data_IF_220712762305
#
_entry.id   IF_220712762305
#
_cell.length_a   1.000
_cell.length_b   1.000
_cell.length_c   1.000
_cell.angle_alpha   90.00
_cell.angle_beta   90.00
_cell.angle_gamma   90.00
#
_symmetry.space_group_name_H-M   'P 1'
#
loop_
_entity.id
_entity.type
_entity.pdbx_description
1 polymer ?
#
# COMPACT_ATOMS: atom_id res chain seq x y z
N UNK A 1 10.18 54.15 16.83
CA UNK A 1 8.73 53.44 16.86
C UNK A 1 8.43 52.50 15.38
N UNK A 2 8.72 53.15 14.25
CA UNK A 2 8.65 51.67 13.25
C UNK A 2 9.29 51.05 13.37
N UNK A 3 10.62 50.98 13.86
CA UNK A 3 11.35 49.73 13.62
C UNK A 3 11.29 48.91 14.47
N UNK A 4 11.02 49.73 15.43
CA UNK A 4 11.24 48.80 16.65
C UNK A 4 9.96 47.50 17.03
N UNK A 5 8.76 48.10 16.33
CA UNK A 5 7.36 47.43 15.99
C UNK A 5 8.27 46.33 15.10
N UNK A 6 8.31 46.50 13.92
CA UNK A 6 9.05 45.73 12.61
C UNK A 6 9.72 44.10 13.30
N UNK A 7 10.62 44.82 14.12
CA UNK A 7 11.65 43.75 14.72
C UNK A 7 10.64 42.70 15.78
N UNK A 8 10.03 43.45 16.30
CA UNK A 8 8.78 42.55 17.83
C UNK A 8 8.07 41.99 16.71
N UNK A 9 7.27 42.24 15.76
CA UNK A 9 6.63 41.81 14.74
C UNK A 9 7.22 40.30 14.55
N UNK A 10 8.82 40.39 13.84
CA UNK A 10 9.26 39.67 13.15
C UNK A 10 9.86 38.48 14.46
N UNK A 11 10.27 39.21 15.72
CA UNK A 11 10.45 37.91 16.97
C UNK A 11 9.13 37.09 17.30
N UNK A 12 7.96 37.67 17.45
CA UNK A 12 6.76 36.92 17.87
C UNK A 12 6.69 36.01 16.97
N UNK A 13 6.51 36.24 15.50
CA UNK A 13 6.26 35.66 14.26
C UNK A 13 7.11 34.28 14.27
N UNK A 14 8.04 34.39 14.78
CA UNK A 14 9.50 33.41 14.50
C UNK A 14 8.91 32.82 16.03
N UNK A 15 8.19 33.66 17.04
CA UNK A 15 8.64 32.40 18.42
C UNK A 15 7.12 31.38 18.30
N UNK A 16 6.27 32.28 17.68
CA UNK A 16 4.43 31.05 16.98
C UNK A 16 5.26 30.41 16.16
N UNK A 17 5.88 30.29 15.19
CA UNK A 17 6.05 29.19 14.24
C UNK A 17 6.73 28.32 15.14
N UNK A 18 7.53 28.52 16.03
CA UNK A 18 8.66 27.79 16.28
C UNK A 18 7.70 27.38 17.49
N UNK A 19 6.90 27.43 18.44
CA UNK A 19 5.67 26.89 19.31
C UNK A 19 4.90 26.35 18.41
N UNK A 20 4.67 26.29 17.35
CA UNK A 20 3.70 25.61 16.33
C UNK A 20 4.28 24.35 16.03
N UNK A 21 5.81 24.34 15.67
CA UNK A 21 6.94 23.15 15.32
C UNK A 21 6.82 22.04 16.52
N UNK A 22 6.66 22.86 17.52
CA UNK A 22 7.01 21.33 18.34
C UNK A 22 5.74 21.26 19.04
N UNK A 23 4.25 21.31 18.76
CA UNK A 23 3.31 21.05 19.23
C UNK A 23 2.92 20.07 17.45
N UNK A 24 3.60 19.94 16.42
CA UNK A 24 3.81 18.87 15.45
C UNK A 24 4.53 17.88 15.14
N UNK A 25 4.22 16.96 16.16
CA UNK A 25 5.26 15.49 15.90
C UNK A 25 4.59 14.94 15.38
N UNK A 26 5.54 14.79 14.23
CA UNK A 26 5.50 13.66 13.30
C UNK A 26 6.57 12.47 13.89
N UNK A 27 6.42 11.46 12.99
CA UNK A 27 7.11 10.33 13.64
C UNK A 27 8.34 10.68 12.85
N UNK A 28 9.28 11.34 12.72
CA UNK A 28 10.61 11.67 12.17
C UNK A 28 11.88 10.67 12.17
N UNK A 29 11.45 9.33 12.90
CA UNK A 29 13.20 8.66 12.87
C UNK A 29 12.44 7.03 13.21
N UNK A 30 12.80 6.57 12.63
CA UNK A 30 12.83 4.53 13.40
C UNK A 30 12.92 4.38 14.75
N UNK A 31 13.65 5.01 14.85
CA UNK A 31 14.19 4.83 16.58
C UNK A 31 13.29 5.22 17.58
N UNK A 32 12.14 6.12 17.24
CA UNK A 32 10.76 6.36 17.89
C UNK A 32 9.97 5.40 18.33
N UNK A 33 9.79 4.46 17.24
CA UNK A 33 9.05 3.28 17.17
C UNK A 33 9.92 2.50 18.02
N UNK A 34 10.90 1.95 17.83
CA UNK A 34 11.93 0.75 18.66
C UNK A 34 11.75 1.27 20.19
N UNK A 35 11.93 2.26 20.04
CA UNK A 35 12.03 2.27 21.86
C UNK A 35 10.91 2.59 22.32
N UNK A 36 9.73 2.30 21.61
CA UNK A 36 7.77 2.43 22.31
C UNK A 36 7.82 0.56 21.69
N UNK A 37 8.81 -0.15 21.45
CA UNK A 37 8.68 -1.51 21.37
C UNK A 37 8.09 -2.00 19.86
N UNK A 38 7.98 -0.88 18.68
CA UNK A 38 7.88 -1.26 17.73
C UNK A 38 8.38 -1.26 16.77
N UNK A 39 8.56 -2.73 16.30
CA UNK A 39 9.68 -3.15 14.79
C UNK A 39 9.89 -2.71 13.70
N UNK A 40 10.69 -2.08 13.64
CA UNK A 40 11.05 -1.10 12.13
C UNK A 40 11.32 -2.19 11.22
N UNK A 41 10.64 -2.55 10.34
CA UNK A 41 10.80 -3.61 9.18
C UNK A 41 11.64 -3.05 8.26
N UNK A 42 11.29 -2.11 7.82
CA UNK A 42 12.10 -0.99 6.60
C UNK A 42 11.71 0.64 6.60
N UNK A 43 12.64 1.58 6.10
CA UNK A 43 12.47 3.20 6.29
C UNK A 43 12.22 3.06 4.48
N UNK A 44 10.86 3.36 3.64
CA UNK A 44 11.26 3.64 2.31
C UNK A 44 11.27 5.06 2.06
N UNK A 45 12.34 5.62 1.85
CA UNK A 45 12.15 7.21 1.08
C UNK A 45 11.56 7.35 0.07
N UNK A 46 10.81 8.58 -0.27
CA UNK A 46 10.32 9.57 -1.01
C UNK A 46 10.80 8.72 -2.52
N UNK A 47 10.23 8.49 -3.15
CA UNK A 47 10.71 8.75 -4.92
C UNK A 47 10.35 10.05 -5.69
N UNK A 48 11.10 11.02 -5.97
CA UNK A 48 10.60 11.85 -6.70
C UNK A 48 10.52 11.49 -8.20
N UNK A 49 11.01 10.12 -8.51
CA UNK A 49 10.67 9.74 -10.22
C UNK A 49 9.08 9.71 -10.06
N UNK A 50 8.67 8.84 -8.64
CA UNK A 50 7.54 8.71 -8.76
C UNK A 50 5.99 9.47 -8.33
N UNK A 51 6.60 10.55 -7.60
CA UNK A 51 5.99 12.06 -7.31
C UNK A 51 6.11 12.92 -8.56
N UNK A 52 6.80 12.84 -9.43
CA UNK A 52 6.83 13.70 -10.67
C UNK A 52 5.97 13.11 -11.77
N UNK A 53 5.70 11.90 -11.62
CA UNK A 53 4.81 11.23 -12.57
C UNK A 53 3.14 10.83 -11.96
N UNK A 54 2.93 10.83 -10.81
CA UNK A 54 1.88 11.11 -9.84
C UNK A 54 1.20 12.35 -10.75
N UNK A 55 0.67 12.86 -11.75
CA UNK A 55 0.18 13.82 -11.73
C UNK A 55 -1.35 13.49 -11.12
N UNK A 56 -1.28 15.03 -10.61
CA UNK A 56 -2.74 15.39 -9.86
C UNK A 56 -3.63 15.55 -11.03
N UNK A 57 -4.26 15.00 -11.28
CA UNK A 57 -5.57 15.52 -12.15
C UNK A 57 -6.70 15.60 -11.33
N UNK A 58 -6.82 17.09 -11.06
CA UNK A 58 -7.73 17.56 -10.65
C UNK A 58 -9.37 17.48 -11.41
N UNK A 59 -10.22 16.81 -11.18
CA UNK A 59 -11.36 16.26 -11.91
C UNK A 59 -12.90 16.65 -10.50
N UNK A 60 -13.45 17.90 -10.90
CA UNK A 60 -14.26 18.11 -9.72
C UNK A 60 -14.22 18.16 -8.43
N UNK A 61 -12.93 19.24 -8.26
CA UNK A 61 -12.29 19.70 -7.29
C UNK A 61 -11.66 18.34 -6.30
N UNK A 62 -12.06 17.02 -6.99
CA UNK A 62 -11.02 16.09 -5.70
C UNK A 62 -9.76 15.25 -6.63
N UNK A 63 -8.59 15.95 -5.97
CA UNK A 63 -7.38 14.62 -6.29
C UNK A 63 -7.58 13.67 -6.62
N UNK A 64 -7.40 13.40 -8.05
CA UNK A 64 -7.60 11.75 -8.48
C UNK A 64 -5.88 11.76 -9.00
N UNK A 65 -5.38 10.69 -7.77
CA UNK A 65 -3.67 10.17 -8.30
C UNK A 65 -4.20 9.55 -9.14
N UNK A 66 -3.44 9.99 -10.45
CA UNK A 66 -3.16 8.16 -11.40
C UNK A 66 -1.83 7.91 -11.65
N UNK A 67 -2.00 6.70 -10.63
CA UNK A 67 -0.33 6.61 -10.56
C UNK A 67 0.06 5.67 -11.89
N UNK A 68 0.85 6.81 -12.48
CA UNK A 68 1.49 6.48 -13.80
C UNK A 68 2.89 5.34 -13.57
N UNK A 69 2.46 3.86 -13.82
CA UNK A 69 3.34 3.15 -13.72
C UNK A 69 3.82 2.35 -12.39
N UNK A 70 3.37 1.17 -12.05
CA UNK A 70 4.36 0.83 -10.78
C UNK A 70 5.48 0.72 -10.81
N UNK A 71 5.74 1.33 -9.84
CA UNK A 71 7.82 1.99 -10.03
C UNK A 71 8.66 0.61 -10.19
N UNK A 72 8.04 -0.27 -9.47
CA UNK A 72 9.34 -1.79 -9.40
C UNK A 72 9.67 -2.32 -10.90
N UNK A 73 8.57 -1.89 -11.77
CA UNK A 73 8.75 -2.04 -13.24
C UNK A 73 9.22 -0.61 -13.86
N UNK A 74 8.62 0.74 -13.37
CA UNK A 74 9.43 2.02 -14.26
C UNK A 74 10.60 2.31 -14.09
N UNK A 75 11.00 2.16 -12.74
CA UNK A 75 12.50 2.53 -12.37
C UNK A 75 12.78 1.63 -11.17
N UNK A 76 13.30 0.10 -11.74
CA UNK A 76 13.56 -0.97 -10.76
C UNK A 76 15.22 -0.52 -10.10
N UNK A 77 15.75 0.74 -10.00
CA UNK A 77 16.87 0.85 -9.55
C UNK A 77 16.70 2.27 -8.72
N UNK A 78 15.72 2.59 -8.19
CA UNK A 78 15.35 3.98 -7.64
C UNK A 78 15.52 3.09 -5.57
N UNK A 79 15.81 4.10 -5.16
CA UNK A 79 16.25 3.86 -4.15
C UNK A 79 14.79 3.62 -2.71
N UNK A 80 13.26 3.91 -3.25
CA UNK A 80 12.42 3.88 -2.84
C UNK A 80 12.48 1.88 -2.87
N UNK A 81 12.61 1.47 -4.12
CA UNK A 81 12.42 0.18 -4.71
C UNK A 81 13.76 -0.82 -3.95
N UNK A 82 14.92 -0.12 -3.35
CA UNK A 82 15.86 -0.86 -3.27
C UNK A 82 15.45 -0.99 -1.44
N UNK A 83 14.58 -0.41 -1.09
CA UNK A 83 14.07 -0.19 0.43
C UNK A 83 13.09 -1.38 0.27
N UNK A 84 12.24 -1.27 -0.56
CA UNK A 84 11.20 -2.51 -0.96
C UNK A 84 12.49 -3.88 -0.97
N UNK A 85 13.41 -4.32 -1.66
CA UNK A 85 13.79 -5.27 -1.70
C UNK A 85 14.39 -5.75 0.02
N UNK A 86 15.26 -4.62 0.28
CA UNK A 86 15.06 -4.99 2.12
C UNK A 86 14.39 -5.45 2.30
N UNK A 87 12.84 -4.62 2.64
CA UNK A 87 11.79 -5.18 3.52
C UNK A 87 11.20 -6.74 3.02
N UNK A 88 11.74 -7.14 1.75
CA UNK A 88 11.49 -8.56 1.17
C UNK A 88 12.40 -9.29 1.75
N UNK A 89 13.51 -8.72 1.97
CA UNK A 89 14.57 -9.56 3.29
C UNK A 89 14.10 -9.63 4.46
N UNK A 90 13.96 -8.95 5.44
CA UNK A 90 13.51 -8.77 6.69
C UNK A 90 12.20 -9.67 6.34
N UNK A 91 11.29 -9.69 5.58
CA UNK A 91 9.65 -10.30 5.62
C UNK A 91 10.34 -11.90 5.89
N UNK A 92 11.18 -12.10 4.85
CA UNK A 92 11.80 -13.55 4.54
C UNK A 92 12.19 -14.03 5.81
N UNK A 93 12.48 -13.79 6.47
CA UNK A 93 13.26 -14.24 7.79
C UNK A 93 11.91 -14.17 8.77
N UNK A 94 10.89 -12.94 9.00
CA UNK A 94 9.77 -12.88 9.91
C UNK A 94 8.76 -14.16 9.23
N UNK A 95 8.52 -14.67 8.03
CA UNK A 95 8.22 -15.36 7.60
C UNK A 95 8.19 -17.19 7.89
N UNK A 96 9.54 -17.32 7.93
CA UNK A 96 10.42 -18.36 8.13
C UNK A 96 9.37 -19.17 9.28
N UNK A 97 9.23 -17.83 10.65
CA UNK A 97 8.93 -18.09 11.74
C UNK A 97 6.99 -18.14 11.71
N UNK A 98 6.61 -17.80 10.69
CA UNK A 98 5.26 -17.65 10.25
C UNK A 98 4.07 -19.24 10.38
N UNK A 99 3.14 -18.85 10.87
CA UNK A 99 1.96 -20.38 9.81
C UNK A 99 2.00 -20.41 9.16
N UNK A 100 2.07 -19.21 8.29
CA UNK A 100 1.08 -19.32 6.95
C UNK A 100 1.90 -18.19 5.80
N UNK A 101 1.99 -18.22 4.71
CA UNK A 101 2.39 -17.74 3.49
C UNK A 101 1.48 -16.18 3.18
N UNK A 102 0.41 -16.38 3.89
CA UNK A 102 -0.34 -14.59 3.89
C UNK A 102 0.21 -13.66 5.01
N UNK A 103 0.30 -12.71 4.00
CA UNK A 103 0.77 -11.16 4.62
C UNK A 103 0.03 -10.15 4.45
N UNK A 104 -0.79 -9.44 5.35
CA UNK A 104 -1.73 -8.22 5.49
C UNK A 104 -0.73 -7.33 5.58
N UNK A 105 -1.38 -6.52 4.88
CA UNK A 105 -0.37 -5.00 4.61
C UNK A 105 -1.98 -3.73 4.88
N UNK A 106 -1.59 -3.40 5.98
CA UNK A 106 -2.59 -2.42 6.94
C UNK A 106 -1.57 -0.72 7.26
N UNK A 107 -2.36 -0.12 7.11
CA UNK A 107 -1.79 1.32 8.02
C UNK A 107 -2.74 2.19 8.98
N UNK A 108 -1.35 2.94 9.30
CA UNK A 108 -2.45 3.89 10.74
C UNK A 108 -3.38 5.31 9.66
N UNK A 109 -3.76 5.63 8.53
CA UNK A 109 -4.61 5.71 7.74
C UNK A 109 -4.86 6.20 6.49
N UNK A 110 -5.50 6.80 6.17
CA UNK A 110 -5.50 6.54 4.46
C UNK A 110 -4.55 7.53 3.76
N UNK A 111 -3.87 7.09 2.34
CA UNK A 111 -3.37 7.96 2.26
C UNK A 111 -1.50 8.05 2.42
N UNK A 112 -1.31 6.77 3.08
CA UNK A 112 0.14 7.08 3.89
C UNK A 112 1.02 5.89 2.52
N UNK A 113 0.39 5.81 1.59
CA UNK A 113 1.59 4.52 0.81
C UNK A 113 1.44 3.22 0.78
N UNK A 114 0.01 2.88 1.78
CA UNK A 114 -0.14 1.24 1.87
C UNK A 114 0.01 0.17 0.77
N UNK A 115 -0.70 0.93 -0.38
CA UNK A 115 -1.25 0.10 -1.49
C UNK A 115 0.37 0.53 -2.81
N UNK A 116 0.81 1.32 -2.45
CA UNK A 116 1.98 1.76 -3.19
C UNK A 116 3.25 0.02 -2.71
N UNK A 117 3.31 0.51 -1.35
CA UNK A 117 4.28 -0.67 -0.70
C UNK A 117 3.88 -2.07 -1.03
N UNK A 118 2.63 -2.71 -0.98
CA UNK A 118 2.11 -3.41 -1.23
C UNK A 118 2.42 -4.10 -2.86
N UNK A 119 1.79 -3.32 -3.64
CA UNK A 119 2.35 -3.34 -5.15
C UNK A 119 3.71 -4.09 -5.57
N UNK A 120 4.46 -2.76 -5.15
CA UNK A 120 5.83 -3.28 -5.09
C UNK A 120 6.57 -4.05 -4.69
N UNK A 121 6.03 -4.58 -3.57
CA UNK A 121 6.61 -5.31 -2.79
C UNK A 121 6.22 -6.86 -3.51
N UNK A 122 4.88 -6.82 -4.18
CA UNK A 122 4.38 -8.24 -4.72
C UNK A 122 4.95 -8.20 -5.80
N UNK A 123 5.33 -7.26 -7.02
CA UNK A 123 6.43 -7.42 -7.46
C UNK A 123 7.80 -7.59 -7.78
N UNK A 124 8.57 -7.34 -6.73
CA UNK A 124 10.09 -7.46 -6.23
C UNK A 124 9.88 -9.06 -5.74
N UNK A 125 9.20 -9.50 -4.86
CA UNK A 125 8.66 -10.85 -4.44
C UNK A 125 8.95 -12.03 -6.12
N UNK A 126 7.95 -11.71 -6.77
CA UNK A 126 7.54 -12.12 -7.93
C UNK A 126 8.68 -12.48 -8.91
N UNK A 127 9.73 -11.50 -9.04
CA UNK A 127 10.69 -11.06 -9.82
C UNK A 127 11.79 -12.36 -9.22
N UNK A 128 11.82 -13.02 -7.85
CA UNK A 128 12.65 -14.37 -6.93
C UNK A 128 12.10 -15.50 -8.30
N UNK A 129 11.12 -15.56 -8.89
CA UNK A 129 10.61 -16.77 -9.64
C UNK A 129 9.14 -17.42 -8.16
N UNK A 130 9.19 -16.81 -7.80
CA UNK A 130 8.08 -16.86 -7.01
C UNK A 130 6.46 -16.58 -7.13
N UNK A 131 5.21 -17.36 -7.08
CA UNK A 131 3.87 -17.35 -7.14
C UNK A 131 3.29 -16.34 -6.55
N UNK A 132 3.08 -15.06 -6.60
CA UNK A 132 2.36 -13.82 -5.74
C UNK A 132 1.04 -13.51 -6.02
N UNK A 133 0.19 -13.51 -5.27
CA UNK A 133 -1.07 -13.07 -5.06
C UNK A 133 -0.99 -11.83 -4.14
N UNK A 134 -1.88 -10.66 -4.88
CA UNK A 134 -2.28 -9.72 -4.30
C UNK A 134 -3.52 -9.92 -4.33
N UNK A 135 -3.85 -9.40 -3.39
CA UNK A 135 -5.93 -9.45 -2.74
C UNK A 135 -5.75 -8.19 -3.02
N UNK A 136 -6.99 -7.37 -3.47
CA UNK A 136 -6.85 -5.53 -3.14
C UNK A 136 -8.70 -6.05 -1.93
N UNK A 137 -8.36 -5.87 -0.97
CA UNK A 137 -9.44 -5.54 0.12
C UNK A 137 -10.03 -4.34 0.28
N UNK A 138 -9.53 -3.45 -0.10
CA UNK A 138 -9.95 -1.91 0.06
C UNK A 138 -10.90 -1.87 -1.19
N UNK A 139 -12.42 -2.41 -0.35
CA UNK A 139 -13.40 -2.74 -1.22
C UNK A 139 -14.40 -1.12 -1.47
N UNK A 140 -14.12 -0.37 -0.70
CA UNK A 140 -13.75 1.23 -0.74
C UNK A 140 -13.48 2.02 -2.03
N UNK A 141 -12.50 2.36 -1.47
CA UNK A 141 -11.46 3.11 -2.47
C UNK A 141 -10.17 2.34 -3.20
N UNK A 142 -9.69 1.17 -3.01
CA UNK A 142 -8.80 0.10 -3.86
C UNK A 142 -8.98 0.53 -5.36
N UNK A 143 -7.43 0.70 -5.93
CA UNK A 143 -7.14 0.79 -7.63
C UNK A 143 -6.45 -0.06 -8.47
N UNK A 144 -6.33 -1.06 -7.43
CA UNK A 144 -4.80 -1.75 -7.75
C UNK A 144 -4.87 -2.27 -9.15
N UNK A 145 -6.24 -2.60 -9.72
CA UNK A 145 -6.53 -2.86 -10.92
C UNK A 145 -5.92 -1.95 -11.85
N UNK A 146 -6.52 -0.46 -11.64
CA UNK A 146 -5.66 0.08 -12.40
C UNK A 146 -4.52 0.57 -12.54
N UNK A 147 -3.69 0.27 -11.33
CA UNK A 147 -2.09 0.17 -11.15
C UNK A 147 -1.70 -0.46 -11.87
N UNK A 148 -2.27 -2.15 -12.11
CA UNK A 148 -1.35 -3.16 -12.42
C UNK A 148 -1.92 -3.56 -14.23
N UNK A 149 -2.80 -2.56 -14.10
CA UNK A 149 -3.28 -2.79 -15.93
C UNK A 149 -4.18 -3.90 -15.62
N UNK A 150 -5.15 -4.19 -15.38
CA UNK A 150 -6.54 -5.49 -15.00
C UNK A 150 -7.44 -4.75 -14.97
N UNK A 151 -8.59 -5.86 -15.29
CA UNK A 151 -10.23 -5.29 -15.66
C UNK A 151 -10.24 -5.20 -13.87
N UNK A 152 -11.41 -4.71 -13.20
CA UNK A 152 -11.96 -4.97 -12.15
C UNK A 152 -13.40 -5.62 -12.22
N UNK A 153 -13.64 -6.67 -13.23
CA UNK A 153 -14.91 -7.37 -13.40
C UNK A 153 -14.64 -8.21 -12.66
N UNK A 154 -15.32 -8.92 -11.97
CA UNK A 154 -15.66 -10.45 -11.08
C UNK A 154 -14.47 -10.30 -9.89
N UNK A 155 -14.18 -9.18 -8.93
CA UNK A 155 -12.93 -9.05 -8.72
C UNK A 155 -13.71 -9.68 -6.80
N UNK A 156 -12.90 -8.77 -6.06
CA UNK A 156 -13.31 -9.56 -4.45
C UNK A 156 -14.49 -9.68 -3.62
N UNK A 157 -15.44 -8.52 -4.29
CA UNK A 157 -16.58 -8.04 -3.77
C UNK A 157 -17.82 -8.95 -4.65
N UNK A 158 -17.45 -9.30 -5.84
CA UNK A 158 -18.64 -10.31 -6.88
C UNK A 158 -18.28 -11.88 -6.23
N UNK A 159 -16.77 -12.55 -5.85
CA UNK A 159 -16.53 -13.73 -5.17
C UNK A 159 -16.85 -13.71 -4.18
N UNK A 160 -17.09 -12.88 -3.42
CA UNK A 160 -17.77 -13.14 -2.19
C UNK A 160 -19.16 -13.14 -1.99
N UNK A 161 -20.02 -12.46 -2.89
CA UNK A 161 -21.28 -12.61 -3.16
C UNK A 161 -21.74 -13.90 -3.76
N UNK A 162 -20.83 -15.02 -3.99
CA UNK A 162 -21.13 -16.81 -4.47
C UNK A 162 -20.83 -16.37 -6.30
N UNK A 163 -20.75 -14.89 -7.01
CA UNK A 163 -20.39 -14.81 -8.46
C UNK A 163 -19.40 -15.05 -8.89
N UNK A 164 -18.72 -16.52 -9.04
CA UNK A 164 -18.29 -16.87 -9.87
C UNK A 164 -17.26 -17.96 -9.14
N UNK A 165 -16.29 -18.56 -9.42
CA UNK A 165 -15.75 -20.02 -8.62
C UNK A 165 -14.52 -18.90 -8.19
N UNK A 166 -14.03 -19.42 -7.03
CA UNK A 166 -12.31 -19.04 -6.32
C UNK A 166 -11.50 -19.21 -7.54
N UNK A 167 -11.45 -20.65 -8.21
CA UNK A 167 -10.24 -20.97 -8.44
C UNK A 167 -10.09 -19.98 -9.87
N UNK A 168 -11.15 -19.05 -10.56
CA UNK A 168 -11.04 -18.63 -11.67
C UNK A 168 -11.16 -17.15 -10.98
N UNK A 169 -10.63 -16.47 -10.02
CA UNK A 169 -10.55 -15.07 -9.38
C UNK A 169 -9.58 -14.71 -9.81
N UNK A 170 -8.27 -15.31 -9.52
CA UNK A 170 -7.15 -14.54 -9.77
C UNK A 170 -6.77 -14.36 -11.39
N UNK A 171 -6.38 -12.69 -11.64
CA UNK A 171 -5.98 -12.69 -12.67
C UNK A 171 -4.68 -12.56 -12.98
N UNK A 172 -4.05 -12.30 -14.12
CA UNK A 172 -2.75 -12.00 -14.27
C UNK A 172 -2.24 -10.94 -14.48
N UNK A 173 -1.39 -10.21 -13.83
CA UNK A 173 -0.78 -9.22 -14.37
C UNK A 173 -0.08 -9.06 -15.61
N UNK A 174 0.61 -7.87 -15.97
CA UNK A 174 1.56 -7.54 -16.86
C UNK A 174 3.19 -7.93 -16.15
N UNK A 175 2.89 -8.54 -14.97
CA UNK A 175 4.20 -9.13 -14.24
C UNK A 175 3.99 -10.64 -14.25
N UNK A 176 5.00 -11.13 -14.55
CA UNK A 176 5.19 -12.71 -14.90
C UNK A 176 4.98 -13.06 -13.30
N UNK A 177 4.46 -14.16 -12.76
CA UNK A 177 4.21 -15.16 -11.64
C UNK A 177 3.54 -13.98 -10.23
N UNK A 178 2.49 -12.89 -10.95
CA UNK A 178 2.12 -12.10 -10.17
C UNK A 178 0.31 -12.05 -10.81
N UNK A 179 -0.44 -12.26 -10.25
CA UNK A 179 -1.93 -12.23 -10.09
C UNK A 179 -2.39 -11.00 -8.89
N UNK A 180 -3.43 -10.80 -9.65
CA UNK A 180 -4.31 -9.81 -8.63
C UNK A 180 -5.85 -10.24 -8.50
N UNK A 181 -6.13 -10.76 -7.51
CA UNK A 181 -7.80 -10.09 -7.48
C UNK A 181 -7.88 -9.15 -6.93
N UNK A 182 -8.59 -7.92 -7.59
CA UNK A 182 -8.83 -6.34 -7.95
C UNK A 182 -10.24 -6.62 -6.73
N UNK A 183 -10.43 -5.47 -6.42
CA UNK A 183 -11.94 -5.28 -5.53
C UNK A 183 -13.17 -5.59 -5.72
N UNK A 184 -13.33 -5.34 -7.56
CA UNK A 184 -14.41 -5.77 -8.24
C UNK A 184 -15.18 -4.37 -7.73
N UNK A 185 -16.76 -4.55 -8.23
CA UNK A 185 -17.89 -3.38 -7.59
C UNK A 185 -17.59 -2.81 -6.42
N UNK A 186 -17.92 -1.87 -6.02
CA UNK A 186 -18.13 -1.41 -4.71
C UNK A 186 -19.47 -1.81 -4.13
N UNK A 187 -19.37 -2.43 -3.24
CA UNK A 187 -20.53 -3.10 -2.54
C UNK A 187 -21.35 -2.14 -1.33
N UNK A 188 -22.70 -2.14 -1.36
CA UNK A 188 -23.48 -1.45 -0.40
C UNK A 188 -22.68 -1.63 1.59
N UNK A 189 -22.23 -3.11 1.12
CA UNK A 189 -22.22 -3.83 2.68
C UNK A 189 -20.47 -4.61 2.65
N UNK A 190 -19.15 -3.39 2.41
CA UNK A 190 -17.66 -4.13 2.32
C UNK A 190 -17.41 -5.03 3.25
N UNK A 191 -17.56 -4.65 4.75
CA UNK A 191 -17.26 -5.13 5.87
C UNK A 191 -17.70 -6.58 6.45
N UNK A 192 -19.19 -6.76 6.01
CA UNK A 192 -20.36 -7.96 6.10
C UNK A 192 -19.45 -9.41 5.53
N UNK A 193 -19.05 -8.48 3.39
CA UNK A 193 -18.44 -9.44 2.61
C UNK A 193 -17.27 -10.00 3.33
N UNK A 194 -16.27 -9.07 4.51
CA UNK A 194 -15.45 -9.50 4.55
C UNK A 194 -15.13 -11.10 5.99
N UNK A 195 -16.36 -10.95 6.27
CA UNK A 195 -16.65 -11.84 7.87
C UNK A 195 -17.45 -12.48 7.28
N UNK A 196 -17.40 -13.13 5.69
CA UNK A 196 -18.03 -14.54 5.75
C UNK A 196 -17.01 -15.50 5.60
N UNK A 197 -18.05 -16.88 5.58
CA UNK A 197 -17.17 -18.22 5.22
C UNK A 197 -16.24 -18.18 4.02
N UNK A 198 -17.12 -17.32 2.92
CA UNK A 198 -16.25 -17.30 1.87
C UNK A 198 -14.77 -16.78 1.44
N UNK A 199 -14.81 -15.59 2.18
CA UNK A 199 -13.44 -14.86 2.26
C UNK A 199 -12.32 -16.15 2.95
N UNK A 200 -12.90 -16.60 3.96
CA UNK A 200 -12.14 -18.04 4.59
C UNK A 200 -11.53 -18.47 3.65
N UNK A 201 -12.51 -19.51 2.78
CA UNK A 201 -12.26 -20.19 1.35
C UNK A 201 -11.30 -19.82 0.74
N UNK A 202 -11.68 -18.42 0.66
CA UNK A 202 -11.02 -17.89 -0.89
C UNK A 202 -9.10 -17.77 0.03
N UNK A 203 -8.84 -17.16 1.05
CA UNK A 203 -7.29 -17.21 1.99
C UNK A 203 -7.00 -18.55 1.69
N UNK A 204 -7.94 -19.52 2.04
CA UNK A 204 -6.70 -21.34 2.06
C UNK A 204 -6.86 -21.94 0.63
N UNK A 205 -7.45 -21.16 -0.55
CA UNK A 205 -7.22 -21.43 -1.17
C UNK A 205 -6.02 -20.85 -2.12
N UNK A 206 -5.85 -19.61 -1.83
CA UNK A 206 -5.20 -18.74 -1.91
C UNK A 206 -3.17 -19.04 -1.28
N UNK A 207 -3.73 -19.55 -0.28
CA UNK A 207 -2.30 -19.91 0.90
C UNK A 207 -2.23 -21.03 0.14
N UNK A 208 -2.87 -21.76 -0.25
CA UNK A 208 -2.51 -23.57 -0.81
C UNK A 208 -1.73 -23.25 -2.39
N UNK A 209 -2.37 -22.76 -3.44
CA UNK A 209 -1.82 -22.03 -4.61
C UNK A 209 -0.70 -21.05 -4.99
N UNK A 210 -0.25 -20.29 -3.78
CA UNK A 210 1.12 -19.40 -4.13
C UNK A 210 1.95 -19.79 -3.67
N UNK A 211 2.71 -18.77 -3.62
CA UNK A 211 3.86 -18.99 -2.78
C UNK A 211 3.87 -17.88 -1.52
N UNK A 212 3.37 -16.62 -2.02
CA UNK A 212 3.10 -15.60 -1.15
C UNK A 212 1.44 -15.12 -1.54
N UNK A 213 0.77 -14.36 -0.77
CA UNK A 213 -0.61 -14.15 -0.31
C UNK A 213 -0.62 -13.07 0.25
N UNK A 214 -0.50 -11.63 -0.80
CA UNK A 214 -0.36 -9.88 -0.22
C UNK A 214 -1.82 -9.97 -0.18
N UNK A 215 -2.46 -8.84 1.29
CA UNK A 215 -3.71 -8.63 1.36
C UNK A 215 -3.47 -6.91 0.86
N UNK A 216 -4.17 -6.32 0.43
CA UNK A 216 -4.14 -4.76 0.75
C UNK A 216 -5.20 -4.49 1.63
N UNK A 217 -5.33 -3.76 2.34
CA UNK A 217 -6.41 -3.37 3.43
C UNK A 217 -6.58 -1.32 3.65
N UNK A 218 -7.83 -1.21 3.55
CA UNK A 218 -8.33 0.54 3.52
C UNK A 218 -7.03 1.10 4.72
#
# INVERSE_FOLDING_TARGET
IILGSIILGLMLSIVGVLLRSLFNRGIESPQVLEENGISVYASIPLSEWQKSRDSVKTVKGVKRYKQSQLLAVGNPTDLAIEAVRSLRTSLHFAMMQAKNNVLMMTGVSPSIGKTFVCANLAAVVSQTNKRVLLIDCDMRKGYTHELLGTNNVNGLSEILLGKGEISESAKPTSIPKFDLIPRGQVPPNPSELLMSERFTQLIEWASKNYDLVLIDTP
#
